data_IF_505909584131
#
_entry.id   IF_505909584131
#
_cell.length_a   1.000
_cell.length_b   1.000
_cell.length_c   1.000
_cell.angle_alpha   90.00
_cell.angle_beta   90.00
_cell.angle_gamma   90.00
#
_symmetry.space_group_name_H-M   'P 1'
#
loop_
_entity.id
_entity.type
_entity.pdbx_description
1 polymer ?
#
# COMPACT_ATOMS: atom_id res chain seq x y z
N UNK A 1 0.71 -38.05 12.12
CA UNK A 1 2.07 -38.27 11.32
C UNK A 1 2.05 -36.59 10.75
N UNK A 2 3.26 -35.99 10.47
CA UNK A 2 3.54 -34.87 9.26
C UNK A 2 4.24 -35.20 8.29
N UNK A 3 3.11 -35.54 7.33
CA UNK A 3 3.93 -35.78 5.92
C UNK A 3 5.20 -34.89 5.64
N UNK A 4 5.98 -35.24 4.86
CA UNK A 4 6.85 -34.50 4.60
C UNK A 4 6.32 -33.60 2.92
N UNK A 5 5.35 -34.52 2.59
CA UNK A 5 4.61 -33.84 1.65
C UNK A 5 3.96 -32.23 1.73
N UNK A 6 3.97 -31.73 3.02
CA UNK A 6 2.99 -30.85 3.55
C UNK A 6 4.72 -29.70 3.60
N UNK A 7 5.75 -29.98 3.54
CA UNK A 7 7.20 -29.34 3.44
C UNK A 7 7.57 -29.06 2.31
N UNK A 8 7.01 -27.47 1.68
CA UNK A 8 7.39 -27.15 0.63
C UNK A 8 8.15 -25.94 0.18
N UNK A 9 9.07 -25.27 1.53
CA UNK A 9 10.23 -24.81 1.59
C UNK A 9 11.00 -24.51 2.40
N UNK A 10 12.52 -24.30 2.54
CA UNK A 10 13.62 -24.41 3.35
C UNK A 10 14.26 -23.40 3.42
N UNK A 11 14.20 -23.07 4.50
CA UNK A 11 15.36 -21.72 4.91
C UNK A 11 16.55 -22.39 5.88
N UNK A 12 17.26 -21.51 6.71
CA UNK A 12 18.76 -21.73 7.14
C UNK A 12 18.11 -21.14 8.38
N UNK A 13 18.53 -21.44 9.65
CA UNK A 13 18.77 -21.39 10.91
C UNK A 13 19.91 -21.53 11.18
N UNK A 14 20.87 -20.09 12.02
CA UNK A 14 21.80 -20.28 12.24
C UNK A 14 21.41 -19.55 14.04
N UNK A 15 21.16 -20.70 14.60
CA UNK A 15 21.31 -20.67 16.68
C UNK A 15 21.98 -20.07 17.50
N UNK A 16 23.30 -19.72 16.90
CA UNK A 16 24.34 -18.66 17.62
C UNK A 16 24.12 -17.63 17.36
N UNK A 17 23.05 -16.65 16.38
CA UNK A 17 22.66 -15.67 16.34
C UNK A 17 21.17 -15.07 16.20
N UNK A 18 20.55 -16.32 16.55
CA UNK A 18 18.88 -16.33 16.73
C UNK A 18 18.20 -15.84 15.04
N UNK A 19 19.48 -16.07 14.08
CA UNK A 19 19.04 -15.68 12.84
C UNK A 19 18.51 -16.54 12.15
N UNK A 20 17.40 -16.44 11.19
CA UNK A 20 16.80 -17.19 9.96
C UNK A 20 17.43 -16.34 8.60
N UNK A 21 17.83 -17.19 7.60
CA UNK A 21 18.00 -16.83 6.13
C UNK A 21 17.51 -17.62 5.15
N UNK A 22 16.44 -16.91 4.12
CA UNK A 22 15.80 -17.20 3.07
C UNK A 22 16.52 -16.78 1.71
N UNK A 23 17.12 -18.02 1.23
CA UNK A 23 18.30 -17.10 0.01
C UNK A 23 17.47 -17.31 -1.25
N UNK A 24 16.14 -17.36 -1.06
CA UNK A 24 14.77 -17.41 -2.22
C UNK A 24 14.19 -15.65 -2.24
N UNK A 25 14.36 -14.93 -1.44
CA UNK A 25 14.47 -13.88 -1.17
C UNK A 25 15.32 -13.43 -1.33
N UNK A 26 15.54 -12.57 -2.62
CA UNK A 26 16.93 -11.71 -3.32
C UNK A 26 17.39 -10.16 -2.26
N UNK A 27 15.89 -9.64 -2.26
CA UNK A 27 16.06 -8.09 -1.36
C UNK A 27 15.59 -8.44 -0.17
N UNK A 28 15.36 -9.82 0.64
CA UNK A 28 15.20 -9.58 1.94
C UNK A 28 16.50 -9.20 3.06
N UNK A 29 17.15 -8.35 3.77
CA UNK A 29 17.75 -8.43 4.12
C UNK A 29 18.37 -9.42 5.03
N UNK A 30 19.47 -9.57 5.65
CA UNK A 30 19.80 -11.19 6.06
C UNK A 30 19.48 -10.95 7.58
N UNK A 31 18.46 -11.94 8.37
CA UNK A 31 17.95 -11.81 9.32
C UNK A 31 16.50 -11.27 9.21
N UNK A 32 15.70 -11.55 8.06
CA UNK A 32 14.56 -10.81 8.28
C UNK A 32 13.56 -12.32 7.46
N UNK A 33 12.26 -12.85 7.93
CA UNK A 33 12.01 -13.71 7.50
C UNK A 33 10.67 -12.83 5.81
N UNK A 34 10.76 -13.53 4.95
CA UNK A 34 9.61 -13.12 4.17
C UNK A 34 8.14 -13.48 4.47
N UNK A 35 6.99 -12.89 4.45
CA UNK A 35 5.80 -13.06 4.75
C UNK A 35 5.18 -14.25 4.79
N UNK A 36 5.77 -14.70 3.75
CA UNK A 36 4.85 -16.23 4.10
C UNK A 36 5.09 -16.84 4.55
N UNK A 37 6.64 -16.88 4.85
CA UNK A 37 7.44 -17.85 6.78
C UNK A 37 7.18 -17.08 7.85
N UNK A 38 6.66 -16.26 7.91
CA UNK A 38 6.35 -15.55 9.20
C UNK A 38 5.43 -16.46 10.12
N UNK A 39 5.84 -16.67 11.54
CA UNK A 39 5.15 -17.67 12.09
C UNK A 39 4.31 -19.12 11.63
N UNK A 40 5.27 -19.67 10.60
CA UNK A 40 4.90 -20.90 10.99
C UNK A 40 5.79 -22.05 11.30
N UNK A 41 4.86 -23.16 11.13
CA UNK A 41 5.38 -24.45 11.99
C UNK A 41 6.86 -24.79 11.31
N UNK A 42 8.24 -24.94 11.59
CA UNK A 42 9.39 -25.37 11.17
C UNK A 42 9.74 -26.58 11.97
N UNK A 43 10.31 -27.59 11.40
CA UNK A 43 10.79 -28.91 11.50
C UNK A 43 12.85 -28.52 11.29
N UNK A 44 13.38 -28.22 12.10
CA UNK A 44 14.82 -27.99 12.76
C UNK A 44 15.63 -29.32 12.11
N UNK A 45 16.24 -29.57 11.29
CA UNK A 45 17.14 -30.79 10.27
C UNK A 45 18.35 -30.88 11.30
N UNK A 46 18.62 -31.96 11.99
CA UNK A 46 20.00 -32.11 12.77
C UNK A 46 20.06 -33.74 13.04
N UNK A 47 21.01 -33.56 14.40
CA UNK A 47 20.96 -35.06 14.90
C UNK A 47 19.56 -35.10 16.05
N UNK A 48 19.20 -33.67 16.44
CA UNK A 48 17.91 -34.12 16.91
C UNK A 48 16.86 -33.13 16.20
N UNK A 49 15.97 -33.95 15.33
CA UNK A 49 15.07 -32.77 14.86
C UNK A 49 14.04 -32.58 15.76
N UNK A 50 14.00 -31.02 16.03
CA UNK A 50 12.81 -30.30 16.77
C UNK A 50 11.77 -29.03 15.99
N UNK A 51 10.73 -29.45 16.66
CA UNK A 51 9.54 -28.52 15.95
C UNK A 51 9.64 -27.24 16.54
N UNK A 52 9.27 -26.09 15.86
CA UNK A 52 9.72 -24.52 16.17
C UNK A 52 8.18 -24.18 15.24
N UNK A 53 8.80 -22.65 15.70
CA UNK A 53 7.91 -21.48 14.84
C UNK A 53 8.70 -20.74 14.43
N UNK A 54 8.90 -20.05 13.22
CA UNK A 54 9.72 -19.03 12.78
C UNK A 54 8.84 -17.74 13.79
N UNK A 55 9.68 -16.68 13.55
CA UNK A 55 9.38 -15.72 14.35
C UNK A 55 8.18 -15.00 13.78
N UNK A 56 7.48 -14.17 14.44
CA UNK A 56 6.39 -13.19 14.18
C UNK A 56 6.59 -12.54 12.74
N UNK A 57 4.99 -11.81 12.34
CA UNK A 57 5.38 -10.94 11.59
C UNK A 57 6.17 -9.57 12.46
N UNK A 58 6.12 -8.20 11.73
CA UNK A 58 6.55 -7.37 12.14
C UNK A 58 5.89 -6.47 11.99
N UNK A 59 4.79 -5.71 11.64
CA UNK A 59 3.99 -5.19 11.31
C UNK A 59 3.89 -3.46 10.99
N UNK A 60 5.10 -2.86 11.95
CA UNK A 60 5.80 -1.86 11.87
C UNK A 60 7.09 -1.91 11.19
N UNK A 61 7.58 -2.63 10.59
CA UNK A 61 9.15 -2.93 10.11
C UNK A 61 8.49 -2.85 8.64
N UNK A 62 7.49 -3.37 7.95
CA UNK A 62 6.82 -3.57 6.47
C UNK A 62 5.75 -2.21 5.84
N UNK A 63 6.20 -1.01 5.74
CA UNK A 63 5.04 -0.39 5.25
C UNK A 63 5.37 0.91 4.00
N UNK A 64 4.64 1.87 3.86
CA UNK A 64 4.69 2.93 3.12
C UNK A 64 4.37 4.10 3.37
N UNK A 65 5.19 4.62 2.89
CA UNK A 65 4.92 6.74 2.97
C UNK A 65 4.76 7.31 1.67
N UNK A 66 3.72 7.80 1.73
CA UNK A 66 3.41 8.88 0.52
C UNK A 66 3.11 10.36 0.57
N UNK A 67 3.79 11.03 -0.59
CA UNK A 67 3.20 12.67 -0.49
C UNK A 67 2.80 12.41 -1.90
N UNK A 68 1.95 13.25 -2.33
CA UNK A 68 1.38 13.35 -3.61
C UNK A 68 1.09 15.44 -4.05
N UNK A 69 1.04 16.10 -5.10
CA UNK A 69 0.44 16.71 -5.32
C UNK A 69 -0.47 16.76 -6.30
N UNK A 70 -1.50 16.95 -6.43
CA UNK A 70 -2.63 16.62 -7.54
C UNK A 70 -2.84 17.93 -8.16
N UNK A 71 -2.71 18.26 -9.63
CA UNK A 71 -3.48 19.68 -10.04
C UNK A 71 -4.92 19.19 -11.12
N UNK A 72 -5.60 19.76 -10.48
CA UNK A 72 -7.28 18.73 -11.18
C UNK A 72 -7.72 20.09 -12.15
N UNK A 73 -7.37 19.47 -13.33
CA UNK A 73 -8.00 20.86 -14.21
C UNK A 73 -9.56 20.94 -14.85
N UNK A 74 -10.09 22.22 -15.75
CA UNK A 74 -11.16 22.28 -15.61
C UNK A 74 -12.18 21.17 -16.53
N UNK A 75 -11.09 20.15 -17.29
CA UNK A 75 -11.77 19.22 -18.48
C UNK A 75 -12.18 17.92 -17.63
N UNK A 76 -11.41 17.74 -16.49
CA UNK A 76 -10.78 16.83 -15.44
C UNK A 76 -9.67 15.42 -15.09
N UNK A 77 -9.00 16.34 -16.37
CA UNK A 77 -7.69 15.49 -16.15
C UNK A 77 -7.25 15.97 -15.37
N UNK A 78 -5.63 15.09 -14.61
CA UNK A 78 -5.35 15.25 -13.98
C UNK A 78 -3.89 15.37 -14.05
N UNK A 79 -3.08 15.39 -13.29
CA UNK A 79 -1.75 16.20 -13.34
C UNK A 79 -0.92 15.71 -11.75
N UNK A 80 0.08 14.89 -11.86
CA UNK A 80 0.34 14.58 -10.07
C UNK A 80 2.10 14.64 -10.13
N UNK A 81 2.44 15.04 -9.30
CA UNK A 81 3.70 14.11 -8.48
C UNK A 81 3.70 13.76 -7.22
N UNK A 82 4.24 12.59 -7.27
CA UNK A 82 4.36 11.44 -6.14
C UNK A 82 5.66 11.20 -5.72
N UNK A 83 6.10 11.13 -4.68
CA UNK A 83 7.36 10.63 -3.89
C UNK A 83 6.71 9.17 -3.29
N UNK A 84 6.96 7.90 -3.29
CA UNK A 84 6.87 6.96 -1.71
C UNK A 84 8.32 6.34 -1.41
N UNK A 85 8.35 6.61 -0.01
CA UNK A 85 9.16 5.79 0.61
C UNK A 85 8.65 4.76 1.11
N UNK A 86 9.27 3.25 0.83
CA UNK A 86 8.50 1.76 0.88
C UNK A 86 10.02 1.41 1.93
N UNK A 87 9.00 0.56 3.14
CA UNK A 87 9.95 -0.55 3.88
C UNK A 87 9.75 -2.00 3.58
N UNK A 88 10.87 -2.83 4.45
CA UNK A 88 10.54 -4.51 4.50
C UNK A 88 10.07 -4.97 3.13
N UNK A 89 8.84 -5.68 3.41
CA UNK A 89 8.27 -6.41 2.06
C UNK A 89 7.95 -5.59 1.60
N UNK A 90 7.22 -4.34 0.96
CA UNK A 90 6.92 -3.42 0.03
C UNK A 90 8.21 -2.81 -0.74
N UNK A 91 9.10 -2.49 0.08
CA UNK A 91 10.40 -2.27 -0.86
C UNK A 91 11.03 -3.03 -1.28
N UNK A 92 10.76 -4.67 -1.16
CA UNK A 92 11.57 -5.97 -1.66
C UNK A 92 10.84 -6.21 -2.69
N UNK A 93 9.53 -6.20 -2.56
CA UNK A 93 8.66 -6.29 -3.63
C UNK A 93 8.74 -5.35 -4.92
N UNK A 94 8.87 -4.49 -4.66
CA UNK A 94 9.00 -3.12 -6.03
C UNK A 94 10.54 -3.14 -6.42
N UNK A 95 11.43 -3.60 -5.28
CA UNK A 95 12.97 -3.66 -6.05
C UNK A 95 13.01 -5.16 -6.73
N UNK A 96 12.73 -6.34 -6.47
CA UNK A 96 12.84 -7.30 -7.12
C UNK A 96 11.48 -7.13 -8.75
N UNK A 97 10.79 -6.66 -8.63
CA UNK A 97 9.64 -6.21 -10.08
C UNK A 97 10.70 -5.62 -10.89
N UNK A 98 10.70 -4.58 -10.45
CA UNK A 98 12.28 -3.41 -11.61
C UNK A 98 13.47 -4.17 -11.41
N UNK A 99 14.18 -4.77 -10.85
CA UNK A 99 14.96 -5.27 -11.54
C UNK A 99 14.79 -6.16 -12.10
N UNK A 100 13.65 -7.27 -12.67
CA UNK A 100 13.44 -8.02 -13.59
C UNK A 100 13.30 -7.42 -15.05
N UNK A 101 13.06 -6.12 -14.97
CA UNK A 101 12.72 -5.41 -16.05
C UNK A 101 13.62 -4.42 -16.93
N UNK A 102 13.36 -3.94 -17.96
CA UNK A 102 14.63 -2.55 -18.37
C UNK A 102 13.99 -0.91 -18.01
N UNK A 103 14.53 -0.54 -17.78
CA UNK A 103 14.06 0.59 -17.02
C UNK A 103 12.88 1.53 -18.05
N UNK A 104 13.60 1.20 -19.66
CA UNK A 104 12.37 1.51 -20.77
C UNK A 104 11.56 1.10 -20.80
N UNK A 105 11.17 -0.18 -19.93
CA UNK A 105 9.11 -0.43 -19.66
C UNK A 105 8.84 0.09 -18.29
N UNK A 106 9.41 0.55 -17.48
CA UNK A 106 9.10 1.16 -16.14
C UNK A 106 7.71 1.85 -16.39
N UNK A 107 7.78 2.74 -17.48
CA UNK A 107 6.94 3.52 -17.84
C UNK A 107 5.52 2.50 -18.06
N UNK A 108 5.36 1.79 -18.62
CA UNK A 108 4.45 0.98 -19.06
C UNK A 108 3.81 -0.37 -17.76
N UNK A 109 4.73 -0.94 -17.19
CA UNK A 109 4.19 -1.37 -15.68
C UNK A 109 3.41 -0.62 -14.73
N UNK A 110 4.14 0.69 -14.62
CA UNK A 110 3.48 1.65 -13.88
C UNK A 110 2.15 1.79 -14.33
N UNK A 111 2.08 2.15 -15.75
CA UNK A 111 0.66 3.01 -16.21
C UNK A 111 -0.32 1.24 -15.82
N UNK A 112 0.17 0.12 -16.16
CA UNK A 112 -1.02 -1.12 -15.59
C UNK A 112 -0.72 -0.94 -14.14
N UNK A 113 -0.39 -0.87 -13.19
CA UNK A 113 -0.67 -1.32 -11.93
C UNK A 113 -1.58 0.15 -11.61
N UNK A 114 -1.07 1.44 -12.36
CA UNK A 114 -2.32 2.47 -12.19
C UNK A 114 -3.52 2.38 -12.85
N UNK A 115 -3.73 1.56 -13.85
CA UNK A 115 -5.09 1.25 -14.57
C UNK A 115 -5.72 -0.18 -13.32
N UNK A 116 -5.23 -0.79 -12.52
CA UNK A 116 -5.70 -1.20 -11.74
C UNK A 116 -6.38 -0.91 -10.62
N UNK A 117 -5.64 0.06 -10.15
CA UNK A 117 -6.34 1.18 -9.14
C UNK A 117 -7.62 2.09 -9.62
N UNK A 118 -7.73 2.18 -11.00
CA UNK A 118 -8.70 2.83 -11.34
C UNK A 118 -8.51 4.06 -12.09
N UNK A 119 -7.17 4.05 -12.25
CA UNK A 119 -6.62 5.48 -12.33
C UNK A 119 -5.94 5.40 -14.11
N UNK A 120 -6.53 5.65 -15.51
CA UNK A 120 -6.43 5.82 -16.78
C UNK A 120 -5.17 6.83 -17.04
N UNK A 121 -3.69 6.46 -16.80
CA UNK A 121 -2.50 7.45 -17.36
C UNK A 121 -2.67 7.56 -18.55
N UNK A 122 -2.13 8.50 -19.47
CA UNK A 122 -1.68 9.14 -20.66
C UNK A 122 -0.34 9.51 -20.89
N UNK A 123 0.32 9.39 -19.91
CA UNK A 123 1.62 9.53 -19.45
C UNK A 123 2.63 9.26 -18.15
N UNK A 124 3.33 8.20 -18.08
CA UNK A 124 3.86 8.25 -16.12
C UNK A 124 5.52 8.21 -16.39
N UNK A 125 5.88 8.72 -16.01
CA UNK A 125 7.65 8.69 -15.97
C UNK A 125 7.56 8.26 -14.13
N UNK A 126 9.03 7.19 -14.37
CA UNK A 126 9.36 6.86 -12.99
C UNK A 126 10.96 7.27 -12.71
N UNK A 127 10.69 7.39 -11.81
CA UNK A 127 12.94 7.64 -11.00
C UNK A 127 12.58 6.56 -10.21
N UNK A 128 13.96 6.01 -9.54
CA UNK A 128 13.83 5.06 -8.65
C UNK A 128 15.04 5.16 -7.65
N UNK A 129 15.35 4.81 -6.55
CA UNK A 129 16.74 4.20 -5.62
C UNK A 129 16.93 3.21 -6.23
N UNK A 130 18.29 2.94 -6.43
CA UNK A 130 19.28 1.70 -6.89
C UNK A 130 18.52 0.33 -6.38
N UNK A 131 17.78 -0.20 -7.41
CA UNK A 131 17.05 -1.53 -7.24
C UNK A 131 18.23 -2.94 -6.43
N UNK A 132 19.54 -2.56 -6.89
CA UNK A 132 20.23 -3.48 -6.16
C UNK A 132 21.41 -3.10 -4.99
N UNK A 133 20.42 -2.29 -3.80
CA UNK A 133 20.44 -1.84 -2.42
C UNK A 133 19.94 -2.97 -1.69
N UNK A 134 20.45 -3.00 -0.73
CA UNK A 134 19.32 -4.05 0.30
C UNK A 134 19.32 -3.26 1.40
N UNK A 135 18.98 -1.56 1.18
CA UNK A 135 19.08 -0.42 2.36
C UNK A 135 17.47 0.01 2.43
N UNK A 136 16.87 0.47 2.90
CA UNK A 136 15.62 1.00 3.16
C UNK A 136 15.68 2.65 3.73
N UNK A 137 14.76 3.81 3.39
CA UNK A 137 13.44 2.91 2.56
C UNK A 137 14.43 2.80 0.86
N UNK A 138 13.27 2.57 0.28
CA UNK A 138 13.11 2.38 -0.82
C UNK A 138 12.47 3.61 -1.92
N UNK A 139 12.67 3.89 -2.25
CA UNK A 139 12.41 5.60 -2.66
C UNK A 139 11.34 5.28 -4.51
N UNK A 140 10.40 5.52 -4.78
CA UNK A 140 9.45 5.22 -6.00
C UNK A 140 9.28 7.00 -6.29
N UNK A 141 9.62 8.00 -7.12
CA UNK A 141 9.35 9.25 -7.49
C UNK A 141 8.64 8.97 -8.91
N UNK A 142 7.23 9.62 -8.94
CA UNK A 142 6.54 9.36 -10.21
C UNK A 142 6.19 11.01 -10.33
N UNK A 143 5.92 10.95 -11.95
CA UNK A 143 4.84 11.68 -12.41
C UNK A 143 4.10 11.44 -13.65
N UNK A 144 2.57 11.92 -13.49
CA UNK A 144 1.55 11.25 -13.93
C UNK A 144 0.70 12.62 -14.88
N UNK A 145 0.11 11.75 -15.78
CA UNK A 145 -1.14 12.93 -16.08
C UNK A 145 -2.20 11.91 -16.90
N UNK A 146 -3.01 12.30 -16.73
CA UNK A 146 -4.76 11.36 -17.21
C UNK A 146 -5.21 12.15 -18.10
N UNK A 147 -5.93 11.63 -19.18
CA UNK A 147 -6.76 12.26 -20.27
C UNK A 147 -7.19 12.91 -19.83
N UNK A 148 -8.24 14.16 -20.28
CA UNK A 148 -9.57 14.37 -19.83
C UNK A 148 -10.41 13.73 -19.99
N UNK A 149 -11.35 14.11 -18.39
CA UNK A 149 -12.44 13.17 -17.95
C UNK A 149 -13.16 13.82 -17.82
N UNK A 150 -14.27 13.85 -16.97
CA UNK A 150 -15.58 14.07 -16.93
C UNK A 150 -15.10 15.85 -16.47
N UNK A 151 -16.07 17.00 -17.12
CA UNK A 151 -15.49 18.33 -16.90
C UNK A 151 -16.07 18.78 -15.47
N UNK A 152 -15.03 20.01 -14.54
CA UNK A 152 -15.63 20.17 -13.05
C UNK A 152 -16.96 21.24 -13.28
N UNK A 153 -17.57 20.78 -12.65
CA UNK A 153 -18.44 21.50 -12.53
C UNK A 153 -19.17 21.87 -10.75
N UNK A 154 -20.14 23.10 -10.43
CA UNK A 154 -20.21 22.85 -9.05
C UNK A 154 -20.94 22.12 -8.21
N UNK A 155 -21.46 20.87 -8.87
CA UNK A 155 -21.64 19.89 -8.30
C UNK A 155 -21.26 18.68 -8.55
N UNK A 156 -19.79 19.02 -8.94
CA UNK A 156 -18.80 17.80 -9.03
C UNK A 156 -18.01 17.37 -7.72
N UNK A 157 -17.97 16.11 -7.40
CA UNK A 157 -17.26 15.41 -6.33
C UNK A 157 -15.85 14.96 -6.67
N UNK A 158 -14.74 15.24 -5.82
CA UNK A 158 -13.29 14.51 -6.41
C UNK A 158 -13.05 13.07 -5.43
N UNK A 159 -12.73 11.94 -5.99
CA UNK A 159 -12.07 11.04 -5.40
C UNK A 159 -10.73 10.89 -5.33
N UNK A 160 -9.94 10.80 -3.94
CA UNK A 160 -8.71 10.60 -4.27
C UNK A 160 -7.87 9.21 -5.43
N UNK A 161 -7.05 9.55 -5.86
CA UNK A 161 -6.18 8.72 -6.99
C UNK A 161 -5.10 8.88 -6.16
N UNK A 162 -4.89 7.47 -5.54
CA UNK A 162 -3.52 7.14 -5.00
C UNK A 162 -2.11 6.82 -6.06
N UNK A 163 -2.33 7.26 -7.12
CA UNK A 163 -0.85 6.93 -8.37
C UNK A 163 -0.46 5.71 -7.72
N UNK A 164 0.66 5.34 -7.48
CA UNK A 164 1.17 4.22 -7.28
C UNK A 164 1.01 3.42 -5.78
N UNK A 165 -0.05 4.15 -5.03
CA UNK A 165 -0.29 3.55 -3.80
C UNK A 165 -1.03 2.52 -4.11
N UNK A 166 -0.24 0.84 -3.81
CA UNK A 166 0.10 -0.24 -4.02
C UNK A 166 -1.60 -0.34 -2.52
N UNK A 167 -1.36 -0.10 -1.03
CA UNK A 167 -1.64 0.20 -0.43
C UNK A 167 -3.26 0.35 -0.36
N UNK A 168 -3.67 1.32 -1.07
CA UNK A 168 -5.22 1.90 -1.51
C UNK A 168 -6.17 1.21 -0.82
N UNK A 169 -7.42 1.69 -0.23
CA UNK A 169 -8.12 1.07 0.47
C UNK A 169 -9.35 0.66 -0.79
N UNK A 170 -9.09 0.98 -2.00
CA UNK A 170 -9.47 0.21 -3.11
C UNK A 170 -8.87 -1.38 -3.39
N UNK A 171 -7.81 -1.29 -3.55
CA UNK A 171 -6.99 -2.18 -3.49
C UNK A 171 -7.08 -3.51 -2.39
N UNK A 172 -7.03 -2.80 -1.56
CA UNK A 172 -7.63 -3.78 0.03
C UNK A 172 -8.78 -4.37 -0.51
N UNK A 173 -9.97 -3.52 -0.49
CA UNK A 173 -11.42 -4.16 -0.65
C UNK A 173 -11.58 -5.27 -1.80
N UNK A 174 -10.53 -5.02 -3.12
CA UNK A 174 -10.32 -6.20 -4.23
C UNK A 174 -10.32 -7.38 -3.70
N UNK A 175 -9.08 -7.04 -2.79
CA UNK A 175 -8.73 -8.37 -2.10
C UNK A 175 -9.66 -8.90 -1.05
N UNK A 176 -10.30 -8.09 -0.42
CA UNK A 176 -11.40 -9.03 0.69
C UNK A 176 -13.14 -8.97 -0.04
N UNK A 177 -12.87 -9.87 -0.67
CA UNK A 177 -13.98 -10.37 -1.68
C UNK A 177 -14.92 -10.84 -0.81
N UNK A 178 -14.87 -10.93 0.49
CA UNK A 178 -15.58 -11.96 1.01
C UNK A 178 -15.44 -11.91 2.83
N UNK A 179 -16.41 -11.61 3.43
CA UNK A 179 -16.94 -11.73 5.02
C UNK A 179 -15.70 -12.82 6.02
N UNK A 180 -15.70 -13.67 5.30
CA UNK A 180 -15.51 -15.25 6.11
C UNK A 180 -13.91 -15.81 5.02
N UNK A 181 -13.09 -16.48 5.30
CA UNK A 181 -12.15 -17.25 4.74
C UNK A 181 -11.91 -18.57 5.58
N UNK A 182 -11.11 -19.16 4.72
CA UNK A 182 -11.24 -20.42 5.45
C UNK A 182 -9.22 -20.49 5.29
N UNK A 183 -8.62 -20.03 5.16
CA UNK A 183 -7.32 -19.72 5.24
C UNK A 183 -6.89 -18.77 5.70
N UNK A 184 -5.30 -18.50 6.33
CA UNK A 184 -5.09 -17.14 6.77
C UNK A 184 -5.34 -16.05 5.72
N UNK A 185 -5.26 -14.76 5.28
CA UNK A 185 -5.03 -13.89 5.14
C UNK A 185 -3.59 -12.81 5.04
N UNK A 186 -2.79 -12.74 3.94
CA UNK A 186 -1.50 -11.86 4.32
C UNK A 186 -2.01 -10.58 4.00
N UNK A 187 -1.26 -9.50 4.74
CA UNK A 187 -1.47 -8.13 4.16
C UNK A 187 0.35 -8.02 3.87
N UNK A 188 0.43 -7.42 2.76
CA UNK A 188 1.23 -7.18 1.94
C UNK A 188 2.30 -5.72 2.83
N UNK A 189 1.81 -5.08 3.74
CA UNK A 189 2.38 -3.96 4.58
C UNK A 189 1.46 -4.00 6.15
N UNK A 190 1.90 -3.45 6.94
CA UNK A 190 1.43 -3.02 8.57
C UNK A 190 1.28 -1.71 8.36
N UNK A 191 1.39 -0.72 8.10
CA UNK A 191 1.12 0.33 8.44
C UNK A 191 1.18 1.42 6.62
N UNK A 192 0.40 1.87 6.28
CA UNK A 192 0.59 3.20 4.87
C UNK A 192 0.08 4.41 5.34
N UNK A 193 1.43 5.11 5.21
CA UNK A 193 0.44 6.82 5.15
C UNK A 193 0.50 7.47 4.52
N UNK A 194 -0.29 8.14 3.66
CA UNK A 194 -0.54 9.06 2.32
C UNK A 194 -1.08 10.51 2.40
N UNK A 195 0.13 11.45 2.30
CA UNK A 195 -0.66 12.83 2.09
C UNK A 195 -0.57 13.28 0.70
N UNK A 196 -1.80 13.91 0.62
CA UNK A 196 -2.62 14.09 -1.15
C UNK A 196 -2.68 15.53 -1.09
N UNK A 197 -1.79 16.67 -1.39
CA UNK A 197 -2.82 18.25 -1.82
C UNK A 197 -3.09 18.06 -2.87
N UNK A 198 -4.49 18.45 -3.50
CA UNK A 198 -5.12 18.58 -4.31
C UNK A 198 -5.28 20.14 -4.58
N UNK A 199 -5.50 20.23 -5.84
CA UNK A 199 -5.23 21.84 -6.47
C UNK A 199 -6.42 21.93 -7.32
N UNK A 200 -7.11 22.93 -7.35
CA UNK A 200 -8.44 23.01 -8.33
C UNK A 200 -8.32 24.01 -9.08
N UNK A 201 -8.75 24.61 -10.66
CA UNK A 201 -8.44 25.18 -10.90
C UNK A 201 -8.77 26.18 -10.68
N UNK A 202 -8.67 27.87 -11.21
CA UNK A 202 -9.35 29.16 -11.15
C UNK A 202 -10.84 28.74 -11.18
N UNK A 203 -11.45 29.72 -10.70
CA UNK A 203 -12.91 29.54 -10.98
C UNK A 203 -13.39 28.46 -10.03
N UNK A 204 -12.99 27.52 -9.03
CA UNK A 204 -13.49 26.60 -8.47
C UNK A 204 -12.86 26.62 -7.16
N UNK A 205 -13.84 26.20 -5.60
CA UNK A 205 -13.01 25.97 -4.29
C UNK A 205 -13.75 24.62 -3.87
N UNK A 206 -13.05 24.46 -2.79
CA UNK A 206 -13.77 23.44 -2.06
C UNK A 206 -14.89 24.13 -1.37
N UNK A 207 -15.91 22.44 -1.40
CA UNK A 207 -16.58 22.48 -0.45
C UNK A 207 -16.77 21.87 0.73
N UNK A 208 -15.63 21.90 1.52
CA UNK A 208 -15.14 20.68 2.49
C UNK A 208 -14.94 21.42 3.90
N UNK A 209 -15.51 21.31 5.15
CA UNK A 209 -14.70 21.73 6.33
C UNK A 209 -13.47 20.45 6.42
N UNK A 210 -13.07 21.08 7.64
CA UNK A 210 -11.54 20.25 8.37
C UNK A 210 -12.42 18.85 8.85
N UNK A 211 -11.62 18.06 9.22
CA UNK A 211 -12.47 17.04 9.80
C UNK A 211 -11.31 15.80 9.91
N UNK A 212 -11.21 14.92 11.34
CA UNK A 212 -10.37 14.32 11.40
C UNK A 212 -11.06 12.41 11.64
N UNK A 213 -11.89 11.85 10.98
CA UNK A 213 -12.56 10.60 10.68
C UNK A 213 -11.46 9.38 10.66
N UNK A 214 -11.90 8.69 11.78
CA UNK A 214 -11.71 7.17 12.72
C UNK A 214 -12.46 6.28 12.63
N UNK A 215 -11.34 5.35 12.05
CA UNK A 215 -12.12 3.71 11.83
C UNK A 215 -11.41 2.70 13.15
N UNK A 216 -11.30 2.21 13.90
CA UNK A 216 -10.60 1.22 14.67
C UNK A 216 -11.27 -0.20 15.51
N UNK A 217 -10.66 -1.07 15.16
CA UNK A 217 -11.03 -2.39 15.83
C UNK A 217 -10.07 -3.16 16.76
N UNK A 218 -10.18 -3.92 16.73
CA UNK A 218 -8.72 -5.46 16.65
C UNK A 218 -8.02 -5.85 15.67
N UNK A 219 -8.44 -5.11 14.64
CA UNK A 219 -7.53 -5.77 13.35
C UNK A 219 -6.31 -4.27 12.91
N UNK A 220 -6.64 -3.20 13.73
CA UNK A 220 -5.90 -1.98 13.17
C UNK A 220 -6.53 -0.91 13.48
N UNK A 221 -6.12 0.16 12.88
CA UNK A 221 -6.72 1.87 12.89
C UNK A 221 -6.79 2.23 11.42
N UNK A 222 -7.23 3.05 11.15
CA UNK A 222 -7.74 3.85 10.08
C UNK A 222 -7.99 5.00 10.08
N UNK A 223 -7.00 6.57 9.83
CA UNK A 223 -7.37 7.61 10.17
C UNK A 223 -6.98 8.17 8.89
N UNK A 224 -8.14 9.35 8.90
CA UNK A 224 -7.95 10.45 7.80
C UNK A 224 -8.13 11.91 8.24
N UNK A 225 -7.24 12.90 7.47
CA UNK A 225 -7.22 14.09 8.19
C UNK A 225 -7.35 15.30 6.93
N UNK A 226 -8.71 15.46 6.71
CA UNK A 226 -8.99 16.42 6.12
C UNK A 226 -8.97 18.21 6.23
N UNK A 227 -7.53 18.59 5.69
CA UNK A 227 -7.22 20.37 5.80
C UNK A 227 -6.93 20.99 4.73
N UNK A 228 -8.33 22.40 5.13
CA UNK A 228 -8.59 22.93 4.11
C UNK A 228 -7.51 24.28 4.19
N UNK A 229 -5.92 23.74 3.37
CA UNK A 229 -4.78 25.01 2.99
C UNK A 229 -5.69 26.37 2.61
N UNK A 230 -6.44 26.17 1.36
CA UNK A 230 -6.54 27.65 1.14
C UNK A 230 -8.38 27.11 0.06
N UNK A 231 -8.50 28.44 -0.47
CA UNK A 231 -10.40 28.15 -1.25
C UNK A 231 -9.85 26.85 -2.01
N UNK A 232 -8.77 27.04 -3.39
CA UNK A 232 -8.41 25.99 -4.05
C UNK A 232 -7.61 24.92 -3.94
N UNK A 233 -7.15 24.90 -2.05
CA UNK A 233 -5.95 23.62 -1.87
C UNK A 233 -6.79 23.00 -0.93
N UNK A 234 -6.66 21.40 -0.95
CA UNK A 234 -7.69 20.92 -0.36
C UNK A 234 -6.02 19.70 0.41
N UNK A 235 -5.79 19.54 1.37
CA UNK A 235 -5.04 18.44 2.06
C UNK A 235 -5.58 17.12 2.64
N UNK A 236 -5.39 16.48 1.85
CA UNK A 236 -5.67 14.90 3.41
C UNK A 236 -5.01 14.08 3.32
N UNK A 237 -4.69 13.79 4.65
CA UNK A 237 -3.68 12.59 4.64
C UNK A 237 -4.31 11.51 5.56
N UNK A 238 -4.35 9.58 4.82
CA UNK A 238 -4.60 8.81 5.40
C UNK A 238 -3.50 8.10 5.64
N UNK A 239 -3.83 7.64 6.40
CA UNK A 239 -3.00 6.02 7.20
C UNK A 239 -4.13 4.92 7.78
N UNK A 240 -3.28 3.83 7.59
CA UNK A 240 -3.52 2.50 7.51
C UNK A 240 -2.51 1.82 8.93
N UNK A 241 -2.79 1.47 9.89
CA UNK A 241 -2.01 0.87 10.75
C UNK A 241 -2.77 -0.59 10.99
N UNK A 242 -2.31 -1.92 10.78
CA UNK A 242 -2.36 -3.19 11.09
C UNK A 242 -2.14 -3.52 12.16
N UNK A 243 -2.76 -4.33 12.97
CA UNK A 243 -2.16 -4.67 14.06
C UNK A 243 -1.20 -6.37 13.58
N UNK A 244 -1.57 -7.30 12.51
CA UNK A 244 -0.67 -8.27 12.03
C UNK A 244 -0.65 -8.02 10.55
N UNK A 245 0.19 -8.79 9.59
CA UNK A 245 0.27 -8.79 8.51
C UNK A 245 -0.39 -10.41 8.18
N UNK A 246 -0.74 -11.06 9.01
CA UNK A 246 -1.19 -12.29 8.85
C UNK A 246 -1.99 -12.08 9.48
N UNK A 247 -3.65 -12.32 9.01
CA UNK A 247 -4.65 -12.65 9.83
C UNK A 247 -5.38 -13.93 10.10
N UNK A 248 -5.90 -14.65 10.99
CA UNK A 248 -6.05 -16.18 11.10
C UNK A 248 -7.88 -15.96 10.34
N UNK A 249 -8.58 -16.80 10.12
CA UNK A 249 -10.12 -17.20 9.84
C UNK A 249 -10.75 -16.05 10.70
N UNK A 250 -10.69 -16.54 11.99
CA UNK A 250 -11.42 -15.96 13.13
C UNK A 250 -10.89 -14.58 13.49
N UNK A 251 -9.86 -14.17 13.04
CA UNK A 251 -9.57 -12.60 13.31
C UNK A 251 -9.89 -12.00 11.90
N UNK A 252 -10.42 -12.12 10.67
CA UNK A 252 -10.00 -11.88 9.77
C UNK A 252 -11.50 -10.86 9.47
N UNK A 253 -13.01 -11.22 10.12
CA UNK A 253 -13.70 -10.80 10.10
C UNK A 253 -14.04 -9.03 10.24
N UNK A 254 -12.64 -9.01 11.66
CA UNK A 254 -12.54 -7.62 11.94
C UNK A 254 -11.63 -6.69 10.86
N UNK A 255 -10.68 -7.53 10.38
CA UNK A 255 -10.17 -6.68 8.91
C UNK A 255 -10.94 -6.32 7.77
N UNK A 256 -11.59 -7.33 7.67
CA UNK A 256 -12.79 -7.28 6.60
C UNK A 256 -13.79 -5.94 6.91
N UNK A 257 -14.46 -5.65 8.47
CA UNK A 257 -14.74 -4.45 8.80
C UNK A 257 -14.35 -3.11 8.76
N UNK A 258 -12.64 -3.63 9.50
CA UNK A 258 -12.43 -2.05 9.33
C UNK A 258 -11.61 -1.89 8.16
N UNK A 259 -11.62 -2.79 7.11
CA UNK A 259 -11.45 -1.93 6.13
C UNK A 259 -12.68 -1.86 4.96
N UNK A 260 -13.50 -2.17 4.93
CA UNK A 260 -14.84 -2.25 4.66
C UNK A 260 -15.52 -0.51 5.10
N UNK A 261 -15.07 -0.06 6.48
CA UNK A 261 -15.97 1.32 6.86
C UNK A 261 -15.11 2.27 6.34
N UNK A 262 -13.62 1.93 6.54
CA UNK A 262 -12.66 2.86 6.21
C UNK A 262 -12.47 3.11 4.42
N UNK A 263 -13.35 2.52 3.11
CA UNK A 263 -13.42 2.58 2.37
C UNK A 263 -14.49 3.20 2.10
N UNK A 264 -16.39 3.12 3.17
CA UNK A 264 -16.92 3.65 2.79
C UNK A 264 -16.86 5.46 3.35
N UNK A 265 -15.61 5.76 4.23
CA UNK A 265 -15.47 7.33 4.49
C UNK A 265 -14.61 8.04 2.51
N UNK A 266 -13.73 7.33 2.28
CA UNK A 266 -13.00 7.74 1.16
C UNK A 266 -14.21 7.58 0.26
N UNK A 267 -15.27 6.69 -0.33
CA UNK A 267 -15.96 6.85 -1.53
C UNK A 267 -17.04 8.19 -1.14
N UNK A 268 -17.21 8.92 -0.05
CA UNK A 268 -17.82 10.16 0.01
C UNK A 268 -17.41 11.44 -0.64
N UNK A 269 -16.10 10.94 -1.13
CA UNK A 269 -15.14 11.58 -2.39
C UNK A 269 -15.31 13.43 -1.08
N UNK A 270 -14.68 14.65 -2.31
CA UNK A 270 -14.83 15.88 -1.89
C UNK A 270 -15.52 16.60 -2.74
N UNK A 271 -16.33 17.58 -1.67
CA UNK A 271 -17.31 18.83 -3.00
C UNK A 271 -16.43 19.73 -3.10
N UNK A 272 -17.02 19.80 -4.34
CA UNK A 272 -16.69 21.18 -4.87
C UNK A 272 -17.63 22.17 -5.23
N UNK A 273 -17.71 23.96 -5.23
CA UNK A 273 -18.53 25.12 -5.67
C UNK A 273 -17.70 25.78 -6.71
N UNK A 274 -18.11 26.37 -7.51
CA UNK A 274 -18.04 27.17 -8.10
C UNK A 274 -17.68 28.75 -7.47
N UNK A 275 -16.69 29.49 -7.66
CA UNK A 275 -16.74 30.70 -7.10
C UNK A 275 -16.81 31.85 -8.30
N UNK A 276 -17.57 32.77 -7.85
CA UNK A 276 -17.71 34.08 -8.73
C UNK A 276 -16.48 34.93 -8.86
#
# INVERSE_FOLDING_TARGET
>A
MASLQQINHVIVHVPAYHLYLDATSGYAPAGTIPLPDANHPVIFVGAHSETARTPGDAPEASGMTGMETVSIAKDGSLKAQETLHLTGYEAWFWKDLLARIPMSEYGAVLHHVMAQSGLMTQSVHLKTSPTHTLSDPFILQSTWKTAPGVPLTAASRIHLHYGLNTASLRNLTARLTSATVRYPVFMPYGHAQWNSTLDLPKGYSWDVKDADPQVKNSAGVFDEKIHLLAPDKLEVTSSMRLAHMVYSPEAYPDLYKLVSEAMALEQEGFAVKATS
#
